data_IF_162152897853
#
_entry.id   IF_162152897853
#
_cell.length_a   1.000
_cell.length_b   1.000
_cell.length_c   1.000
_cell.angle_alpha   90.00
_cell.angle_beta   90.00
_cell.angle_gamma   90.00
#
_symmetry.space_group_name_H-M   'P 1'
#
loop_
_entity.id
_entity.type
_entity.pdbx_description
1 polymer ?
#
# COMPACT_ATOMS: atom_id res chain seq x y z
N UNK A 1 -53.04 9.84 63.87
CA UNK A 1 -53.39 9.98 62.44
C UNK A 1 -51.47 10.11 61.68
N UNK A 2 -50.92 8.80 61.43
CA UNK A 2 -49.53 8.29 61.12
C UNK A 2 -49.76 8.73 59.46
N UNK A 3 -49.06 9.36 58.94
CA UNK A 3 -48.87 9.51 57.54
C UNK A 3 -47.14 8.43 57.17
N UNK A 4 -47.69 7.29 56.40
CA UNK A 4 -46.96 6.65 56.20
C UNK A 4 -46.09 7.60 54.56
N UNK A 5 -45.14 8.20 54.12
CA UNK A 5 -44.21 8.33 53.49
C UNK A 5 -44.17 7.24 52.43
N UNK A 6 -44.21 6.63 51.53
CA UNK A 6 -43.54 5.73 50.72
C UNK A 6 -42.84 6.12 49.83
N UNK A 7 -41.50 6.35 50.45
CA UNK A 7 -40.18 6.85 49.33
C UNK A 7 -40.06 5.50 48.26
N UNK A 8 -40.14 5.80 46.84
CA UNK A 8 -40.81 4.84 45.63
C UNK A 8 -39.00 5.38 44.83
N UNK A 9 -37.63 4.26 45.22
CA UNK A 9 -36.60 4.53 44.65
C UNK A 9 -37.08 3.66 43.35
N UNK A 10 -36.71 4.60 42.35
CA UNK A 10 -36.60 4.07 40.87
C UNK A 10 -35.52 3.85 40.66
N UNK A 11 -34.57 2.82 40.35
CA UNK A 11 -33.48 2.36 40.33
C UNK A 11 -33.14 2.19 38.51
N UNK A 12 -33.04 3.49 37.90
CA UNK A 12 -32.75 3.25 36.60
C UNK A 12 -31.44 2.56 36.23
N UNK A 13 -31.54 1.47 35.44
CA UNK A 13 -31.20 0.53 34.75
C UNK A 13 -30.74 1.13 33.50
N UNK A 14 -29.25 1.96 33.82
CA UNK A 14 -28.40 2.43 32.25
C UNK A 14 -27.55 1.02 32.01
N UNK A 15 -28.30 0.72 30.76
CA UNK A 15 -27.72 -0.10 30.00
C UNK A 15 -26.75 -0.02 28.96
N UNK A 16 -25.54 0.09 29.11
CA UNK A 16 -24.02 -0.07 27.82
C UNK A 16 -24.44 -0.81 27.40
N UNK A 17 -25.32 0.06 26.21
CA UNK A 17 -24.74 -0.90 24.74
C UNK A 17 -23.56 -0.85 24.31
N UNK A 18 -22.93 -2.01 24.20
CA UNK A 18 -21.38 -1.69 23.61
C UNK A 18 -21.52 -2.16 22.17
N UNK A 19 -21.73 -0.70 21.21
CA UNK A 19 -21.73 -0.63 20.18
C UNK A 19 -20.40 -1.49 19.47
N UNK A 20 -19.99 -2.64 19.71
CA UNK A 20 -19.10 -2.93 18.33
C UNK A 20 -18.77 -1.99 17.58
N UNK A 21 -18.09 -1.40 16.98
CA UNK A 21 -17.72 -0.82 15.92
C UNK A 21 -17.19 -1.71 15.51
N UNK A 22 -17.65 -2.70 14.14
CA UNK A 22 -17.15 -3.55 13.14
C UNK A 22 -16.22 -2.65 12.48
N UNK A 23 -14.95 -3.07 13.16
CA UNK A 23 -13.74 -1.96 12.11
C UNK A 23 -13.96 -2.41 10.99
N UNK A 24 -14.61 -1.74 9.89
CA UNK A 24 -14.46 -1.76 8.43
C UNK A 24 -13.54 -1.59 8.05
N UNK A 25 -12.94 -2.59 6.80
CA UNK A 25 -11.84 -2.45 5.68
C UNK A 25 -11.93 -0.98 5.33
N UNK A 26 -11.00 0.12 5.49
CA UNK A 26 -10.90 1.31 4.75
C UNK A 26 -10.99 1.01 3.11
N UNK A 27 -11.82 1.81 2.73
CA UNK A 27 -11.74 1.92 1.12
C UNK A 27 -10.67 2.25 0.30
N UNK A 28 -9.75 1.88 -0.46
CA UNK A 28 -8.50 2.20 -1.99
C UNK A 28 -8.86 3.99 -1.57
N UNK A 29 -9.88 4.56 -2.01
CA UNK A 29 -9.92 6.53 -2.02
C UNK A 29 -9.54 6.48 -0.27
N UNK A 30 -10.28 5.92 0.49
CA UNK A 30 -9.62 6.86 1.60
C UNK A 30 -8.22 6.71 2.41
N UNK A 31 -7.68 5.26 1.98
CA UNK A 31 -6.45 4.73 1.74
C UNK A 31 -5.56 6.30 1.17
N UNK A 32 -5.94 6.04 -0.23
CA UNK A 32 -5.21 7.15 -0.86
C UNK A 32 -5.31 8.68 -0.61
N UNK A 33 -6.63 9.12 0.34
CA UNK A 33 -6.25 10.28 0.59
C UNK A 33 -5.33 10.88 1.73
N UNK A 34 -5.71 9.42 2.69
CA UNK A 34 -4.33 9.66 3.60
C UNK A 34 -2.98 9.51 3.25
N UNK A 35 -2.61 9.14 2.66
CA UNK A 35 -1.13 8.81 2.25
C UNK A 35 -0.72 10.46 1.08
N UNK A 36 -1.78 10.93 0.13
CA UNK A 36 -1.38 12.06 -0.33
C UNK A 36 -1.70 12.97 0.31
N UNK A 37 -2.44 13.16 1.38
CA UNK A 37 -2.00 14.39 2.47
C UNK A 37 -1.32 14.13 3.39
N UNK A 38 -0.40 13.05 3.70
CA UNK A 38 0.90 13.05 4.02
C UNK A 38 2.31 12.97 3.19
N UNK A 39 1.72 12.62 2.48
CA UNK A 39 3.11 12.67 1.59
C UNK A 39 3.28 14.39 0.82
N UNK A 40 2.16 15.11 0.88
CA UNK A 40 2.09 16.46 1.13
C UNK A 40 3.04 16.70 2.41
N UNK A 41 2.43 16.63 3.45
CA UNK A 41 3.03 17.10 4.58
C UNK A 41 4.85 16.77 4.08
N UNK A 42 5.06 15.49 3.96
CA UNK A 42 6.86 15.35 4.36
C UNK A 42 7.30 15.48 2.85
N UNK A 43 6.85 16.11 2.11
CA UNK A 43 7.26 16.03 0.59
C UNK A 43 7.99 14.73 0.06
N UNK A 44 7.22 13.75 0.28
CA UNK A 44 7.21 12.46 -0.35
C UNK A 44 6.35 11.94 -1.13
N UNK A 45 6.90 11.39 -2.35
CA UNK A 45 6.04 10.39 -3.31
C UNK A 45 5.14 9.45 -2.47
N UNK A 46 4.36 9.00 -2.91
CA UNK A 46 3.16 7.90 -2.64
C UNK A 46 3.43 6.82 -3.47
N UNK A 47 4.11 6.00 -3.01
CA UNK A 47 4.31 4.23 -3.11
C UNK A 47 2.79 3.53 -3.07
N UNK A 48 2.39 2.67 -3.71
CA UNK A 48 0.81 2.39 -3.77
C UNK A 48 1.37 0.37 -4.18
N UNK A 49 1.21 -0.39 -3.53
CA UNK A 49 1.54 -1.68 -3.60
C UNK A 49 0.30 -2.26 -3.29
N UNK A 50 -0.65 -3.43 -4.43
CA UNK A 50 -1.28 -4.47 -4.77
C UNK A 50 -1.27 -5.39 -4.17
N UNK A 51 -1.64 -5.85 -3.12
CA UNK A 51 -1.44 -7.58 -2.69
C UNK A 51 -2.55 -8.05 -2.30
N UNK A 52 -2.38 -9.69 -1.82
CA UNK A 52 -2.97 -10.83 -1.58
C UNK A 52 -2.38 -11.29 0.38
N UNK A 53 -2.85 -11.61 1.38
CA UNK A 53 -2.80 -12.38 2.27
C UNK A 53 -1.64 -13.79 1.67
N UNK A 54 -2.21 -14.21 0.97
CA UNK A 54 -1.78 -15.35 0.06
C UNK A 54 -0.13 -15.20 -0.56
N UNK A 55 -0.19 -13.76 -0.73
CA UNK A 55 1.34 -13.73 -2.00
C UNK A 55 2.21 -13.39 -1.26
N UNK A 56 3.15 -14.71 -1.98
CA UNK A 56 4.71 -14.43 -0.95
C UNK A 56 5.59 -13.82 -1.74
N UNK A 57 5.26 -13.79 -2.83
CA UNK A 57 6.19 -12.49 -3.06
C UNK A 57 5.31 -11.24 -2.78
N UNK A 58 4.61 -10.92 -2.53
CA UNK A 58 4.28 -9.42 -2.17
C UNK A 58 4.61 -9.28 -0.23
N UNK A 59 5.01 -10.61 0.02
CA UNK A 59 5.51 -10.63 1.27
C UNK A 59 7.14 -10.41 1.68
N UNK A 60 7.36 -10.53 0.28
CA UNK A 60 9.30 -10.94 0.26
C UNK A 60 9.52 -9.58 -0.20
N UNK A 61 8.63 -8.36 -1.34
CA UNK A 61 8.53 -7.31 -1.27
C UNK A 61 8.65 -6.40 -0.48
N UNK A 62 7.63 -6.57 0.45
CA UNK A 62 7.58 -5.39 2.11
C UNK A 62 9.00 -6.28 2.86
N UNK A 63 9.46 -7.66 2.82
CA UNK A 63 10.54 -7.79 3.20
C UNK A 63 11.66 -7.01 3.19
N UNK A 64 11.70 -7.06 1.74
CA UNK A 64 12.90 -6.66 1.25
C UNK A 64 13.00 -4.73 1.35
N UNK A 65 11.53 -4.48 1.21
CA UNK A 65 11.63 -2.72 1.64
C UNK A 65 12.22 -2.19 2.88
N UNK A 66 11.36 -2.98 4.54
CA UNK A 66 11.60 -3.13 5.18
C UNK A 66 12.79 -3.80 6.08
N UNK A 67 13.92 -3.89 4.79
CA UNK A 67 15.33 -4.49 5.76
C UNK A 67 15.56 -3.35 6.50
N UNK A 68 16.90 -3.81 7.71
CA UNK A 68 17.68 -2.73 7.89
C UNK A 68 18.56 -1.64 7.07
N UNK A 69 18.73 -2.51 6.26
CA UNK A 69 19.61 -1.58 4.82
C UNK A 69 19.67 -0.75 4.25
N UNK A 70 18.12 -0.68 4.00
CA UNK A 70 17.36 -0.05 2.88
C UNK A 70 16.17 0.48 3.19
N UNK A 71 15.53 0.19 4.58
CA UNK A 71 14.31 0.41 5.55
C UNK A 71 14.34 2.24 4.86
N UNK A 72 14.93 2.39 5.21
CA UNK A 72 15.19 4.15 5.77
C UNK A 72 15.28 4.51 4.32
N UNK A 73 15.58 4.41 3.17
CA UNK A 73 15.44 4.85 2.00
C UNK A 73 14.25 5.23 1.46
N UNK A 74 13.36 4.22 1.56
CA UNK A 74 12.29 3.76 1.35
C UNK A 74 11.20 4.94 1.55
N UNK A 75 11.14 4.89 3.46
CA UNK A 75 10.67 5.43 4.30
C UNK A 75 10.84 7.53 4.62
N UNK A 76 12.26 7.53 3.65
CA UNK A 76 12.25 8.85 3.77
C UNK A 76 11.88 9.52 2.68
N UNK A 77 11.63 8.95 1.22
CA UNK A 77 10.93 9.21 -0.23
C UNK A 77 9.91 9.15 -0.28
N UNK A 78 9.15 7.76 0.65
CA UNK A 78 8.12 7.21 -0.21
C UNK A 78 7.24 7.43 1.09
N UNK A 79 5.73 7.79 1.16
CA UNK A 79 4.69 7.42 1.72
C UNK A 79 4.24 5.59 1.11
N UNK A 80 4.48 4.59 1.59
CA UNK A 80 4.00 3.40 1.16
C UNK A 80 2.50 3.09 2.02
N UNK A 81 1.76 2.74 0.81
CA UNK A 81 0.33 1.94 1.18
C UNK A 81 -0.09 0.75 0.71
N UNK A 82 -0.70 -0.26 1.06
CA UNK A 82 -1.20 -1.29 0.84
C UNK A 82 -2.54 -1.00 0.08
N UNK A 83 -2.59 -1.67 -0.96
CA UNK A 83 -4.18 -2.21 -1.39
C UNK A 83 -4.14 -3.42 -1.31
N UNK A 84 -5.32 -4.36 -0.45
CA UNK A 84 -5.48 -5.83 -0.64
C UNK A 84 -6.67 -6.25 -1.97
N UNK A 85 -6.36 -6.77 -2.64
CA UNK A 85 -6.81 -7.44 -3.86
C UNK A 85 -6.79 -8.75 -3.90
N UNK A 86 -7.81 -9.66 -4.47
CA UNK A 86 -7.85 -11.08 -4.96
C UNK A 86 -7.42 -12.20 -3.98
N UNK A 87 -7.75 -11.40 -2.87
CA UNK A 87 -8.29 -12.40 -1.60
C UNK A 87 -8.96 -13.82 -2.24
N UNK A 88 -8.67 -15.04 -1.47
CA UNK A 88 -9.60 -15.78 -1.71
C UNK A 88 -11.06 -16.05 -1.00
N UNK A 89 -11.86 -16.88 -1.54
CA UNK A 89 -13.23 -16.53 -0.97
C UNK A 89 -13.66 -16.40 0.71
N UNK A 90 -12.99 -17.20 1.35
CA UNK A 90 -13.55 -17.14 2.72
C UNK A 90 -12.68 -16.05 3.33
N UNK A 91 -11.61 -14.89 2.57
CA UNK A 91 -10.78 -13.66 2.98
C UNK A 91 -11.81 -12.49 1.85
N UNK A 92 -12.60 -12.54 1.40
CA UNK A 92 -12.83 -10.92 0.51
C UNK A 92 -13.40 -10.04 1.72
N UNK A 93 -13.91 -10.45 2.13
CA UNK A 93 -13.30 -9.04 3.23
C UNK A 93 -12.70 -8.31 3.93
N UNK A 94 -11.41 -9.00 3.60
CA UNK A 94 -10.15 -7.85 4.02
C UNK A 94 -10.07 -7.43 2.35
N UNK A 95 -10.74 -7.35 1.02
CA UNK A 95 -9.95 -6.73 0.40
C UNK A 95 -10.71 -4.99 0.59
N UNK A 96 -9.66 -3.78 0.49
CA UNK A 96 -10.55 -2.66 0.19
C UNK A 96 -11.30 -2.34 -1.24
N UNK A 97 -11.92 -1.70 -1.12
CA UNK A 97 -13.45 -1.50 -1.77
C UNK A 97 -12.64 -0.50 -2.49
N UNK A 98 -12.58 -0.70 -4.25
CA UNK A 98 -12.15 0.24 -5.34
C UNK A 98 -10.96 -0.03 -5.86
N UNK A 99 -10.10 -0.94 -4.92
CA UNK A 99 -8.81 -1.35 -4.81
C UNK A 99 -8.71 -1.94 -6.16
N UNK A 100 -9.47 -2.77 -6.96
CA UNK A 100 -9.45 -3.66 -8.13
C UNK A 100 -9.92 -2.73 -9.49
N UNK A 101 -10.58 -1.94 -8.97
CA UNK A 101 -11.12 -0.92 -9.88
C UNK A 101 -9.63 -0.25 -10.56
N UNK A 102 -9.58 0.31 -8.96
CA UNK A 102 -7.82 1.25 -9.25
C UNK A 102 -7.31 0.60 -10.12
N UNK A 103 -6.37 -1.10 -9.65
CA UNK A 103 -5.47 -1.41 -10.08
C UNK A 103 -5.92 -1.52 -11.94
N UNK A 104 -7.27 -1.84 -12.18
CA UNK A 104 -7.83 -1.59 -13.25
C UNK A 104 -7.59 -0.80 -14.25
N UNK A 105 -7.89 0.89 -13.67
CA UNK A 105 -7.41 2.03 -13.98
C UNK A 105 -5.81 1.98 -14.97
N UNK A 106 -4.92 1.51 -13.94
CA UNK A 106 -3.92 1.69 -14.47
C UNK A 106 -3.09 0.26 -15.14
N UNK A 107 -3.74 -0.60 -15.88
CA UNK A 107 -3.87 -1.85 -16.48
C UNK A 107 -3.22 -2.54 -15.74
N UNK A 108 -3.56 -2.88 -14.37
CA UNK A 108 -2.59 -3.59 -13.69
C UNK A 108 -3.29 -5.30 -13.16
N UNK A 109 -4.35 -5.28 -13.69
CA UNK A 109 -5.29 -6.57 -13.75
C UNK A 109 -4.56 -8.03 -14.08
N UNK A 110 -3.92 -7.68 -15.19
CA UNK A 110 -3.32 -8.81 -15.60
C UNK A 110 -1.54 -9.16 -15.32
N UNK A 111 -1.21 -7.82 -14.17
CA UNK A 111 0.34 -7.84 -13.88
C UNK A 111 0.99 -9.25 -12.93
N UNK A 112 -0.54 -9.87 -11.94
CA UNK A 112 -0.45 -10.75 -10.83
C UNK A 112 0.19 -9.53 -9.98
N UNK A 113 1.07 -10.47 -8.63
CA UNK A 113 1.41 -9.72 -7.27
C UNK A 113 2.61 -9.80 -7.12
N UNK A 114 2.99 -8.74 -6.18
CA UNK A 114 2.66 -7.30 -5.97
C UNK A 114 2.75 -6.78 -7.67
N UNK A 115 1.54 -6.01 -8.01
CA UNK A 115 1.75 -5.00 -8.53
C UNK A 115 1.93 -3.55 -7.85
N UNK A 116 2.60 -2.82 -8.62
CA UNK A 116 2.65 -1.38 -8.11
C UNK A 116 2.72 0.15 -8.29
N UNK A 117 2.23 1.27 -8.02
CA UNK A 117 2.01 2.14 -8.51
C UNK A 117 3.03 3.28 -7.67
N UNK A 118 3.78 4.00 -8.34
CA UNK A 118 4.11 5.66 -7.81
C UNK A 118 3.78 6.66 -8.41
N UNK A 119 3.21 7.38 -7.21
CA UNK A 119 2.42 8.78 -7.87
C UNK A 119 3.34 9.78 -7.20
N UNK A 120 3.29 11.19 -7.42
CA UNK A 120 3.36 12.44 -6.91
C UNK A 120 2.56 12.49 -5.67
N UNK A 121 2.59 14.01 -5.41
CA UNK A 121 1.93 14.33 -4.16
C UNK A 121 0.66 14.59 -4.47
N UNK A 122 0.56 15.04 -6.08
CA UNK A 122 -0.33 15.88 -6.44
C UNK A 122 -1.56 14.71 -7.32
N UNK A 123 -0.93 13.15 -7.13
CA UNK A 123 -1.76 11.90 -7.39
C UNK A 123 -1.55 11.78 -9.02
N UNK A 124 -0.80 12.60 -9.97
CA UNK A 124 -0.05 11.88 -11.19
C UNK A 124 0.94 10.81 -10.98
N UNK A 125 0.78 10.01 -11.98
CA UNK A 125 1.41 8.66 -11.87
C UNK A 125 2.91 8.87 -12.45
N UNK A 126 3.88 8.25 -11.76
CA UNK A 126 5.37 8.38 -12.24
C UNK A 126 6.05 7.31 -12.38
N UNK A 127 5.48 5.88 -11.83
CA UNK A 127 6.27 4.79 -12.15
C UNK A 127 4.75 4.11 -11.99
N UNK A 128 5.21 2.67 -12.60
CA UNK A 128 4.51 1.53 -12.43
C UNK A 128 5.15 0.18 -12.47
N UNK A 129 5.01 -1.49 -11.85
CA UNK A 129 5.52 -2.51 -12.08
C UNK A 129 6.14 -2.92 -13.31
N UNK A 130 5.68 -2.20 -14.17
CA UNK A 130 5.99 -3.09 -15.83
C UNK A 130 6.81 -2.42 -16.09
N UNK A 131 7.86 -3.15 -16.94
CA UNK A 131 9.26 -3.04 -17.45
C UNK A 131 9.03 -2.81 -18.98
N UNK A 132 9.24 -1.57 -19.80
CA UNK A 132 9.07 -1.08 -20.81
C UNK A 132 10.41 -0.65 -21.71
N UNK A 133 10.36 -0.81 -22.86
CA UNK A 133 11.35 -0.37 -23.38
C UNK A 133 12.04 1.02 -23.19
N UNK A 134 13.04 1.58 -22.76
CA UNK A 134 13.67 3.07 -22.79
C UNK A 134 12.85 4.19 -24.02
N UNK A 135 12.32 4.88 -23.34
CA UNK A 135 11.60 6.05 -24.07
C UNK A 135 9.86 5.22 -24.25
N UNK A 136 9.56 4.60 -23.62
CA UNK A 136 7.98 3.87 -23.87
C UNK A 136 7.18 4.83 -22.83
N UNK A 137 5.70 5.15 -23.17
CA UNK A 137 5.13 5.86 -22.15
C UNK A 137 4.25 5.03 -21.11
N UNK A 138 3.71 5.29 -20.42
CA UNK A 138 3.34 4.38 -18.93
C UNK A 138 1.92 3.60 -19.54
N UNK A 139 1.31 4.75 -20.60
CA UNK A 139 0.15 3.52 -21.34
C UNK A 139 0.20 2.70 -22.36
N UNK A 140 1.89 2.40 -22.72
CA UNK A 140 1.77 0.71 -23.04
C UNK A 140 2.38 -0.09 -22.67
N UNK A 141 2.13 -1.21 -23.52
CA UNK A 141 1.96 -2.63 -22.73
C UNK A 141 3.48 -2.79 -21.73
N UNK A 142 3.76 -3.44 -21.11
CA UNK A 142 4.58 -3.48 -20.64
C UNK A 142 4.42 -5.21 -19.50
N UNK A 143 6.19 -5.59 -19.15
CA UNK A 143 5.89 -7.29 -18.50
C UNK A 143 6.42 -6.41 -17.11
N UNK A 144 5.61 -7.17 -16.47
CA UNK A 144 5.25 -6.97 -15.00
C UNK A 144 6.14 -7.67 -14.26
N UNK A 145 7.11 -6.53 -13.21
CA UNK A 145 8.14 -7.20 -12.71
C UNK A 145 7.96 -7.28 -10.81
N UNK A 146 6.29 -7.11 -10.49
CA UNK A 146 6.16 -7.31 -9.49
C UNK A 146 7.19 -7.14 -8.56
N UNK A 147 7.75 -8.17 -7.70
CA UNK A 147 8.60 -8.37 -6.90
C UNK A 147 10.29 -8.33 -7.52
N UNK A 148 10.98 -7.41 -7.51
CA UNK A 148 11.63 -7.57 -8.62
C UNK A 148 13.08 -8.70 -7.94
N UNK A 149 13.38 -9.61 -8.73
CA UNK A 149 14.43 -10.80 -8.55
C UNK A 149 15.45 -10.85 -9.51
N UNK A 150 15.23 -11.09 -10.37
CA UNK A 150 15.78 -11.30 -11.99
C UNK A 150 17.18 -9.95 -11.92
N UNK A 151 18.27 -9.85 -12.54
CA UNK A 151 18.88 -8.84 -12.55
C UNK A 151 18.34 -7.62 -13.51
N UNK A 152 17.64 -7.81 -14.23
CA UNK A 152 16.75 -6.97 -15.34
C UNK A 152 15.72 -6.25 -14.61
N UNK A 153 15.41 -6.80 -13.73
CA UNK A 153 13.82 -6.44 -13.06
C UNK A 153 14.71 -5.37 -12.06
N UNK A 154 15.41 -6.13 -11.25
CA UNK A 154 16.09 -5.20 -10.03
C UNK A 154 17.06 -4.08 -10.72
N UNK A 155 17.70 -4.04 -11.90
CA UNK A 155 18.23 -2.80 -12.56
C UNK A 155 16.80 -1.95 -13.00
N UNK A 156 16.02 -1.75 -13.69
CA UNK A 156 14.87 -1.75 -13.90
C UNK A 156 13.98 -0.84 -12.81
N UNK A 157 14.03 -1.73 -12.09
CA UNK A 157 13.33 -0.71 -10.50
C UNK A 157 14.51 -0.14 -9.96
N UNK A 158 15.65 -0.56 -9.57
CA UNK A 158 16.32 0.58 -9.47
C UNK A 158 16.70 1.94 -10.47
N UNK A 159 16.21 2.16 -11.51
CA UNK A 159 16.37 3.38 -12.61
C UNK A 159 15.18 3.93 -12.75
N UNK A 160 13.46 3.32 -11.91
CA UNK A 160 12.68 4.07 -11.25
C UNK A 160 12.37 4.76 -10.02
N UNK A 161 13.24 4.01 -8.97
CA UNK A 161 13.79 4.72 -7.73
C UNK A 161 14.76 6.24 -7.75
N UNK A 162 15.41 5.88 -9.00
CA UNK A 162 16.26 7.02 -8.99
C UNK A 162 15.34 7.93 -9.63
N UNK A 163 14.47 7.93 -10.61
CA UNK A 163 13.68 9.42 -11.65
C UNK A 163 12.48 9.63 -10.08
N UNK A 164 11.88 8.80 -9.07
CA UNK A 164 11.03 9.10 -8.43
C UNK A 164 11.13 9.18 -7.54
N UNK A 165 12.88 9.68 -6.83
CA UNK A 165 13.14 10.01 -5.08
C UNK A 165 14.38 10.73 -5.41
N UNK A 166 15.07 11.46 -4.27
CA UNK A 166 15.73 11.79 -4.21
C UNK A 166 16.89 11.20 -3.62
N UNK A 167 17.20 9.74 -4.38
CA UNK A 167 18.12 8.41 -3.37
C UNK A 167 19.47 9.34 -4.52
N UNK A 168 20.33 9.29 -3.73
CA UNK A 168 21.75 9.43 -4.15
C UNK A 168 22.39 7.54 -4.50
N UNK A 169 23.76 7.65 -5.59
CA UNK A 169 23.83 6.34 -6.10
C UNK A 169 24.05 5.49 -5.29
N UNK A 170 24.75 5.91 -4.39
CA UNK A 170 25.89 4.67 -3.01
C UNK A 170 24.41 4.22 -2.44
N UNK A 171 23.22 5.21 -2.07
CA UNK A 171 21.73 4.31 -1.53
C UNK A 171 20.96 3.33 -2.67
N UNK A 172 21.21 3.73 -3.82
CA UNK A 172 20.51 2.48 -4.95
C UNK A 172 21.49 1.79 -5.43
N UNK A 173 22.66 1.31 -4.53
CA UNK A 173 23.58 0.22 -4.54
C UNK A 173 22.90 -0.39 -3.61
N UNK A 174 22.97 0.58 -2.40
CA UNK A 174 22.13 -0.69 -1.18
C UNK A 174 21.36 -1.21 -1.59
N UNK A 175 20.17 -0.37 -2.40
CA UNK A 175 18.85 -1.16 -2.16
C UNK A 175 19.19 -2.44 -3.15
N UNK A 176 19.80 -2.40 -4.18
CA UNK A 176 20.06 -3.17 -5.80
C UNK A 176 20.86 -4.19 -5.06
N UNK A 177 21.94 -4.49 -4.31
CA UNK A 177 22.29 -5.36 -3.55
C UNK A 177 21.39 -6.43 -2.64
N UNK A 178 20.53 -5.59 -1.64
CA UNK A 178 19.28 -6.33 -1.11
C UNK A 178 18.01 -7.04 -2.07
N UNK A 179 17.85 -5.93 -3.05
CA UNK A 179 16.97 -6.59 -4.04
C UNK A 179 17.45 -7.97 -4.45
N UNK A 180 18.23 -8.10 -5.24
CA UNK A 180 19.23 -8.89 -5.50
C UNK A 180 19.42 -10.07 -5.00
N UNK A 181 19.18 -10.44 -3.54
CA UNK A 181 19.01 -11.81 -3.12
C UNK A 181 17.59 -12.29 -2.98
N UNK A 182 16.82 -11.59 -3.71
CA UNK A 182 15.42 -12.28 -4.17
C UNK A 182 15.05 -13.37 -4.81
N UNK A 183 14.83 -14.72 -4.39
CA UNK A 183 14.83 -15.78 -5.12
C UNK A 183 13.72 -16.68 -5.00
#
# INVERSE_FOLDING_TARGET
MKTKHFLSLALLLVIFIKTDAQQTVPSSDAILEKAYKQARLENKNVFVIFHASWCGWCHKMDSSMNDNTCKKYFTDNYITCHLTVDESRDKKILENRGAVELRKKYNGEDAGLPFWLIFDQKGKLLADSKMRADGAGLDTKGESIGCPASKEEVAYFIKLLKQTSSLTAAQLAIIEERFSKNK
#
